data_IF_962709560077
#
_entry.id   IF_962709560077
#
_cell.length_a   1.000
_cell.length_b   1.000
_cell.length_c   1.000
_cell.angle_alpha   90.00
_cell.angle_beta   90.00
_cell.angle_gamma   90.00
#
_symmetry.space_group_name_H-M   'P 1'
#
loop_
_entity.id
_entity.type
_entity.pdbx_description
1 polymer ?
#
# COMPACT_ATOMS: atom_id res chain seq x y z
N UNK A 1 3.23 -12.95 -1.42
CA UNK A 1 2.48 -13.28 -0.44
C UNK A 1 2.89 -14.29 0.93
N UNK A 2 4.68 -14.46 0.39
CA UNK A 2 5.37 -15.53 1.22
C UNK A 2 6.76 -15.33 1.36
N UNK A 3 6.97 -14.46 2.49
CA UNK A 3 8.38 -14.84 2.91
C UNK A 3 8.54 -13.70 4.29
N UNK A 4 7.73 -14.37 5.22
CA UNK A 4 7.93 -13.39 6.48
C UNK A 4 7.87 -14.42 7.64
N UNK A 5 8.24 -15.77 7.42
CA UNK A 5 8.52 -16.59 8.29
C UNK A 5 9.84 -16.58 8.96
N UNK A 6 11.20 -15.83 8.71
CA UNK A 6 12.23 -15.59 8.72
C UNK A 6 12.82 -14.94 10.03
N UNK A 7 11.92 -13.84 10.28
CA UNK A 7 11.90 -12.37 11.34
C UNK A 7 11.54 -13.49 12.46
N UNK A 8 10.34 -14.08 12.74
CA UNK A 8 9.58 -14.29 13.94
C UNK A 8 10.55 -15.62 14.37
N UNK A 9 11.00 -16.19 13.39
CA UNK A 9 12.12 -17.15 13.41
C UNK A 9 13.25 -17.37 14.14
N UNK A 10 13.89 -15.98 13.63
CA UNK A 10 15.23 -15.60 14.54
C UNK A 10 14.73 -15.20 16.03
N UNK A 11 13.30 -14.68 16.25
CA UNK A 11 13.24 -13.47 17.89
C UNK A 11 12.67 -15.16 19.02
N UNK A 12 12.47 -16.20 18.07
CA UNK A 12 11.91 -17.24 18.82
C UNK A 12 12.99 -18.40 19.41
N UNK A 13 13.80 -18.51 18.42
CA UNK A 13 14.80 -19.70 18.54
C UNK A 13 15.51 -19.04 19.43
N UNK A 14 16.36 -17.85 19.43
CA UNK A 14 17.10 -17.22 20.57
C UNK A 14 16.51 -17.21 22.28
N UNK A 15 15.21 -17.45 22.09
CA UNK A 15 14.90 -17.55 23.33
C UNK A 15 14.53 -18.79 23.74
N UNK A 16 14.28 -20.02 23.03
CA UNK A 16 13.93 -20.90 23.34
C UNK A 16 15.02 -22.10 23.51
N UNK A 17 16.17 -21.63 22.81
CA UNK A 17 17.41 -22.28 22.94
C UNK A 17 18.04 -21.83 23.86
N UNK A 18 18.20 -21.06 24.89
CA UNK A 18 18.24 -20.70 26.31
C UNK A 18 18.32 -21.47 27.18
N UNK A 19 17.03 -21.88 26.98
CA UNK A 19 16.44 -22.40 28.50
C UNK A 19 16.33 -24.15 28.19
N UNK A 20 17.15 -24.76 27.19
CA UNK A 20 17.04 -26.15 27.32
C UNK A 20 18.84 -27.14 27.55
N UNK A 21 19.79 -26.01 28.14
CA UNK A 21 21.00 -26.81 27.76
C UNK A 21 21.60 -26.24 29.14
N UNK A 22 20.97 -25.86 30.87
CA UNK A 22 21.81 -26.51 31.48
C UNK A 22 22.01 -27.90 32.14
N UNK A 23 23.04 -28.66 31.17
CA UNK A 23 23.32 -29.74 31.64
C UNK A 23 24.47 -29.37 33.09
N UNK A 24 24.17 -29.51 33.81
CA UNK A 24 24.34 -29.94 35.20
C UNK A 24 25.65 -30.90 34.78
N UNK A 25 26.70 -30.00 35.39
CA UNK A 25 28.24 -31.02 34.73
C UNK A 25 28.71 -32.51 35.21
N UNK A 26 27.62 -32.71 36.53
CA UNK A 26 27.67 -33.98 37.12
C UNK A 26 26.44 -34.79 36.91
N UNK A 27 25.48 -34.77 36.17
CA UNK A 27 25.38 -36.22 36.30
C UNK A 27 25.69 -36.83 34.64
N UNK A 28 25.42 -38.55 34.80
CA UNK A 28 25.60 -39.29 33.68
C UNK A 28 24.22 -39.08 33.08
N UNK A 29 24.33 -39.21 31.85
CA UNK A 29 23.55 -39.35 30.59
C UNK A 29 23.29 -40.35 29.87
N UNK A 30 22.11 -40.83 29.48
CA UNK A 30 21.88 -42.46 28.71
C UNK A 30 22.60 -41.70 27.20
N UNK A 31 23.19 -42.60 26.07
CA UNK A 31 23.65 -42.94 25.10
C UNK A 31 22.29 -42.79 24.26
N UNK A 32 22.26 -41.91 22.85
CA UNK A 32 21.10 -41.44 22.48
C UNK A 32 20.99 -42.75 21.22
N UNK A 33 22.51 -43.49 21.05
CA UNK A 33 22.34 -44.74 19.89
C UNK A 33 22.07 -46.12 20.19
N UNK A 34 22.69 -46.52 21.81
CA UNK A 34 22.64 -47.60 22.16
C UNK A 34 21.63 -47.99 23.51
N UNK A 35 21.65 -46.46 24.24
CA UNK A 35 20.68 -46.27 25.28
C UNK A 35 21.64 -46.95 26.71
N UNK A 36 22.98 -47.11 26.22
CA UNK A 36 23.63 -47.35 27.77
C UNK A 36 23.98 -45.95 28.20
N UNK A 37 24.10 -46.23 29.81
CA UNK A 37 24.91 -45.02 30.36
C UNK A 37 25.86 -44.15 30.27
N UNK A 38 26.10 -42.99 30.03
CA UNK A 38 27.39 -42.47 29.97
C UNK A 38 27.89 -41.77 30.90
N UNK A 39 28.94 -41.87 31.34
CA UNK A 39 29.95 -40.79 32.49
C UNK A 39 29.60 -39.49 31.85
N UNK A 40 29.02 -38.50 33.25
CA UNK A 40 29.08 -37.06 33.13
C UNK A 40 30.39 -36.62 32.63
N UNK A 41 30.60 -36.54 31.35
CA UNK A 41 31.59 -35.25 30.45
C UNK A 41 32.48 -36.38 29.98
N UNK A 42 32.26 -37.58 29.48
CA UNK A 42 32.31 -38.39 28.78
C UNK A 42 32.28 -38.26 27.21
N UNK A 43 33.27 -38.04 26.29
CA UNK A 43 33.24 -37.79 25.07
C UNK A 43 32.69 -38.70 23.93
N UNK A 44 33.11 -40.10 24.41
CA UNK A 44 32.19 -41.31 23.79
C UNK A 44 31.68 -42.40 24.76
N UNK A 45 30.44 -42.52 24.10
CA UNK A 45 29.84 -43.61 24.54
C UNK A 45 30.96 -45.35 24.82
N UNK A 46 31.13 -45.94 25.90
CA UNK A 46 32.07 -46.72 26.34
C UNK A 46 31.72 -48.12 25.56
N UNK A 47 30.04 -48.33 25.57
CA UNK A 47 29.62 -49.29 24.37
C UNK A 47 29.78 -49.36 23.30
N UNK A 48 29.00 -48.02 22.54
CA UNK A 48 29.30 -48.09 20.83
C UNK A 48 30.01 -47.52 20.45
N UNK A 49 30.98 -46.55 20.91
CA UNK A 49 31.72 -45.78 20.38
C UNK A 49 31.35 -44.32 19.90
N UNK A 50 29.73 -44.67 19.50
CA UNK A 50 29.22 -43.38 19.30
C UNK A 50 29.31 -42.07 20.72
N UNK A 51 29.58 -40.70 20.04
CA UNK A 51 30.11 -39.12 20.42
C UNK A 51 28.59 -39.07 21.10
N UNK A 52 29.17 -38.93 22.18
CA UNK A 52 27.68 -38.14 23.72
C UNK A 52 27.57 -36.81 23.69
N UNK A 53 28.92 -36.15 22.98
CA UNK A 53 28.59 -34.31 22.16
C UNK A 53 27.62 -34.33 21.33
N UNK A 54 26.44 -34.00 20.93
CA UNK A 54 25.57 -33.62 20.33
C UNK A 54 25.90 -32.35 19.59
N UNK A 55 26.44 -31.60 20.02
CA UNK A 55 27.37 -30.09 19.49
C UNK A 55 28.68 -29.90 19.85
N UNK A 56 29.38 -29.76 19.10
CA UNK A 56 30.41 -28.80 19.63
C UNK A 56 30.28 -27.75 20.66
N UNK A 57 31.10 -28.00 21.39
CA UNK A 57 31.32 -27.07 22.46
C UNK A 57 31.67 -25.74 21.59
N UNK A 58 30.68 -24.84 22.41
CA UNK A 58 30.81 -23.83 21.80
C UNK A 58 32.17 -22.98 21.86
N UNK A 59 32.47 -22.15 21.21
CA UNK A 59 33.86 -21.51 21.42
C UNK A 59 33.89 -20.48 22.47
N UNK A 60 34.66 -19.81 22.99
CA UNK A 60 34.39 -18.80 24.05
C UNK A 60 33.87 -17.48 23.68
N UNK A 61 34.28 -17.24 22.18
CA UNK A 61 34.03 -16.27 21.26
C UNK A 61 32.68 -16.45 20.81
N UNK A 62 32.09 -18.11 20.75
CA UNK A 62 30.13 -18.22 20.55
C UNK A 62 29.51 -17.47 21.74
N UNK A 63 30.04 -17.96 22.73
CA UNK A 63 29.08 -17.48 24.15
C UNK A 63 29.74 -16.77 24.80
N UNK A 64 30.61 -15.65 23.85
CA UNK A 64 30.24 -13.88 24.01
C UNK A 64 29.59 -13.18 23.16
N UNK A 65 29.81 -13.83 21.94
CA UNK A 65 28.81 -13.43 21.20
C UNK A 65 27.01 -13.18 20.84
N UNK A 66 26.68 -14.30 21.82
CA UNK A 66 25.33 -14.59 22.22
C UNK A 66 24.72 -14.34 23.90
N UNK A 67 26.17 -13.57 24.56
CA UNK A 67 25.67 -12.64 25.55
C UNK A 67 25.74 -11.85 25.17
N UNK A 68 26.32 -10.74 24.43
CA UNK A 68 26.39 -9.54 23.88
C UNK A 68 24.92 -9.48 22.77
N UNK A 69 24.49 -10.44 22.43
CA UNK A 69 23.11 -10.69 21.60
C UNK A 69 21.89 -10.72 22.66
N UNK A 70 22.07 -11.23 23.93
CA UNK A 70 20.72 -11.56 24.33
C UNK A 70 20.98 -9.90 25.17
N UNK A 71 22.15 -9.41 25.52
CA UNK A 71 22.20 -8.41 26.09
C UNK A 71 21.12 -7.11 25.42
N UNK A 72 22.07 -6.60 24.07
CA UNK A 72 21.33 -5.84 22.94
C UNK A 72 19.86 -6.60 22.71
N UNK A 73 19.73 -7.34 23.00
CA UNK A 73 18.49 -8.20 22.67
C UNK A 73 16.77 -7.74 24.07
N UNK A 74 17.64 -7.37 24.85
CA UNK A 74 16.80 -7.82 26.50
C UNK A 74 16.77 -6.11 26.44
N UNK A 75 17.66 -5.20 26.04
CA UNK A 75 17.89 -3.74 26.05
C UNK A 75 17.00 -2.86 25.17
N UNK A 76 16.99 -3.74 23.76
CA UNK A 76 16.16 -3.22 22.92
C UNK A 76 14.70 -3.29 22.88
N UNK A 77 14.39 -4.51 22.75
CA UNK A 77 13.17 -5.71 22.47
C UNK A 77 12.31 -5.07 24.02
N UNK A 78 12.91 -4.83 24.74
CA UNK A 78 12.24 -4.91 26.12
C UNK A 78 10.98 -3.04 26.05
N UNK A 79 11.57 -2.58 25.26
CA UNK A 79 10.94 -1.38 25.03
C UNK A 79 9.71 -0.98 24.83
N UNK A 80 8.79 -0.48 25.14
CA UNK A 80 7.48 -0.24 24.36
C UNK A 80 7.01 0.32 23.26
N UNK A 81 6.12 -0.77 22.46
CA UNK A 81 6.26 -0.17 21.11
C UNK A 81 4.59 0.62 20.31
N UNK A 82 4.03 1.69 20.97
CA UNK A 82 2.67 2.03 21.74
C UNK A 82 2.53 2.60 20.95
N UNK A 83 3.30 3.21 19.94
CA UNK A 83 2.44 3.86 18.64
C UNK A 83 2.25 2.60 17.09
N UNK A 84 2.86 1.45 17.08
CA UNK A 84 2.52 0.93 15.86
C UNK A 84 1.23 0.23 16.60
N UNK A 85 0.86 0.17 17.85
CA UNK A 85 -0.36 -0.66 18.47
C UNK A 85 -1.45 0.96 17.93
N UNK A 86 -1.11 2.20 18.09
CA UNK A 86 -1.97 3.25 17.58
C UNK A 86 -2.11 3.36 16.31
N UNK A 87 -1.13 2.90 15.43
CA UNK A 87 -1.22 3.21 14.10
C UNK A 87 -2.03 1.89 13.32
N UNK A 88 -2.15 0.71 13.97
CA UNK A 88 -2.65 -0.48 13.63
C UNK A 88 -4.28 -0.04 13.93
N UNK A 89 -4.44 0.27 15.05
CA UNK A 89 -6.01 0.79 15.85
C UNK A 89 -6.45 1.80 14.83
N UNK A 90 -5.59 2.76 14.35
CA UNK A 90 -6.19 3.89 13.34
C UNK A 90 -6.77 2.84 11.98
N UNK A 91 -5.63 2.02 11.74
CA UNK A 91 -6.21 1.46 10.14
C UNK A 91 -7.32 0.87 10.01
N UNK A 92 -7.49 0.06 10.91
CA UNK A 92 -8.48 -0.55 11.81
C UNK A 92 -9.84 0.24 11.66
N UNK A 93 -9.72 1.03 12.27
CA UNK A 93 -10.50 2.03 12.74
C UNK A 93 -11.98 2.90 11.13
N UNK A 94 -10.69 3.36 10.66
CA UNK A 94 -10.66 3.95 9.06
C UNK A 94 -11.27 3.24 8.35
N UNK A 95 -11.11 1.51 8.28
CA UNK A 95 -11.24 1.06 7.70
C UNK A 95 -12.67 0.23 7.92
N UNK A 96 -13.25 0.56 9.35
CA UNK A 96 -14.50 0.06 9.49
C UNK A 96 -15.17 0.95 9.31
N UNK A 97 -15.17 2.38 9.44
CA UNK A 97 -15.87 4.06 9.40
C UNK A 97 -15.95 3.25 7.56
N UNK A 98 -15.00 2.85 6.86
CA UNK A 98 -15.41 2.98 5.25
C UNK A 98 -16.20 2.07 5.12
N UNK A 99 -16.46 0.57 6.26
CA UNK A 99 -16.91 -0.22 5.40
C UNK A 99 -18.45 -0.08 6.06
N UNK A 100 -18.64 0.57 6.82
CA UNK A 100 -20.22 0.87 7.12
C UNK A 100 -20.57 2.03 6.81
N UNK A 101 -19.92 2.99 6.18
CA UNK A 101 -20.32 4.29 5.34
C UNK A 101 -20.73 3.55 3.75
N UNK A 102 -19.95 2.61 3.33
CA UNK A 102 -20.23 1.94 2.12
C UNK A 102 -21.37 1.17 1.74
N UNK A 103 -22.21 0.55 2.74
CA UNK A 103 -23.23 -0.57 3.22
C UNK A 103 -22.90 -1.32 2.23
N UNK A 104 -21.37 -1.44 2.19
CA UNK A 104 -20.63 -3.07 1.91
C UNK A 104 -21.20 -4.43 3.02
N UNK A 105 -21.66 -5.06 2.16
CA UNK A 105 -22.16 -6.65 2.97
C UNK A 105 -20.97 -7.40 2.59
N UNK A 106 -21.03 -8.77 3.49
CA UNK A 106 -20.03 -9.90 3.94
C UNK A 106 -19.44 -10.49 2.55
N UNK A 107 -20.02 -10.48 1.48
CA UNK A 107 -19.17 -10.90 0.37
C UNK A 107 -18.65 -10.23 -0.55
N UNK A 108 -18.21 -9.05 0.37
CA UNK A 108 -17.49 -8.03 -0.20
C UNK A 108 -16.05 -7.89 0.63
N UNK A 109 -15.89 -9.13 1.51
CA UNK A 109 -14.21 -8.56 1.97
C UNK A 109 -13.04 -9.03 1.04
N UNK A 110 -13.39 -9.70 -0.37
CA UNK A 110 -11.86 -9.78 -0.86
C UNK A 110 -12.40 -8.76 -2.15
N UNK A 111 -13.71 -8.00 -2.52
CA UNK A 111 -13.52 -6.87 -3.14
C UNK A 111 -13.36 -5.87 -2.74
N UNK A 112 -12.86 -4.84 -3.91
CA UNK A 112 -12.44 -3.30 -3.76
C UNK A 112 -13.28 -2.50 -2.74
N UNK A 113 -13.48 -1.51 -2.31
CA UNK A 113 -14.48 -0.83 -1.59
C UNK A 113 -14.79 -0.16 -3.39
N UNK A 114 -16.03 0.87 -3.20
CA UNK A 114 -16.00 1.76 -4.80
C UNK A 114 -14.94 2.71 -4.43
N UNK A 115 -15.13 3.18 -5.94
CA UNK A 115 -13.77 4.55 -5.84
C UNK A 115 -14.70 5.68 -5.01
N UNK A 116 -16.35 5.87 -5.35
CA UNK A 116 -16.41 7.01 -4.43
C UNK A 116 -16.29 7.11 -2.93
N UNK A 117 -16.18 5.89 -2.41
CA UNK A 117 -15.83 5.38 -1.21
C UNK A 117 -14.23 5.97 -0.54
N UNK A 118 -13.65 5.24 -1.46
CA UNK A 118 -12.15 5.70 -1.31
C UNK A 118 -12.00 7.11 -1.72
N UNK A 119 -12.41 7.58 -2.60
CA UNK A 119 -12.70 9.55 -2.77
C UNK A 119 -13.36 9.95 -1.77
N UNK A 120 -13.93 9.73 -1.47
CA UNK A 120 -14.77 10.11 -0.09
C UNK A 120 -13.51 10.36 1.19
N UNK A 121 -13.06 9.14 1.42
CA UNK A 121 -12.29 9.17 2.86
C UNK A 121 -11.11 10.14 2.16
N UNK A 122 -10.68 10.31 1.18
CA UNK A 122 -9.40 10.99 1.38
C UNK A 122 -8.53 10.23 0.57
N UNK A 123 -8.26 9.26 -0.34
CA UNK A 123 -7.80 8.71 -1.56
C UNK A 123 -7.35 9.68 -1.98
N UNK A 124 -5.78 8.99 -2.62
CA UNK A 124 -4.61 10.12 -3.53
C UNK A 124 -5.62 9.89 -4.69
N UNK A 125 -5.51 11.44 -5.32
CA UNK A 125 -6.22 11.65 -6.57
C UNK A 125 -5.80 13.01 -7.45
N UNK A 126 -4.68 13.00 -8.53
CA UNK A 126 -3.84 13.81 -8.68
C UNK A 126 -5.26 15.18 -8.99
N UNK A 127 -5.96 14.85 -10.04
CA UNK A 127 -7.27 15.71 -9.73
C UNK A 127 -7.62 16.71 -8.88
N UNK A 128 -8.04 15.83 -7.35
CA UNK A 128 -8.65 16.96 -6.51
C UNK A 128 -7.06 17.18 -5.51
N UNK A 129 -6.39 16.74 -6.02
CA UNK A 129 -5.40 17.77 -5.38
C UNK A 129 -4.92 19.04 -6.06
N UNK A 130 -4.70 18.93 -7.47
CA UNK A 130 -4.36 20.01 -8.38
C UNK A 130 -5.63 21.41 -8.38
N UNK A 131 -5.27 22.35 -9.09
CA UNK A 131 -6.21 23.27 -9.47
C UNK A 131 -7.53 22.59 -10.02
N UNK A 132 -8.68 23.60 -9.50
CA UNK A 132 -9.22 24.36 -8.54
C UNK A 132 -9.32 23.79 -7.35
N UNK A 133 -8.95 22.76 -6.72
CA UNK A 133 -10.18 21.83 -5.80
C UNK A 133 -9.03 21.92 -4.75
N UNK A 134 -7.38 22.18 -5.15
CA UNK A 134 -6.60 22.01 -3.64
C UNK A 134 -6.28 21.09 -2.55
N UNK A 135 -7.01 20.21 -2.86
CA UNK A 135 -7.66 19.12 -1.48
C UNK A 135 -5.67 18.57 -0.84
N UNK A 136 -5.20 19.45 -0.75
CA UNK A 136 -3.65 18.78 0.29
C UNK A 136 -3.63 17.48 1.00
N UNK A 137 -4.95 17.32 1.38
CA UNK A 137 -5.22 16.02 2.61
C UNK A 137 -4.72 15.10 1.99
N UNK A 138 -4.98 15.10 0.99
CA UNK A 138 -4.73 13.48 -0.08
C UNK A 138 -3.39 13.34 -0.25
N UNK A 139 -2.30 14.26 0.67
CA UNK A 139 -0.76 13.33 0.72
C UNK A 139 -0.94 12.84 2.27
N UNK A 140 -1.88 13.39 2.96
CA UNK A 140 -1.87 12.39 4.16
C UNK A 140 -2.66 10.85 4.61
N UNK A 141 -4.10 11.53 4.03
CA UNK A 141 -5.37 10.40 4.00
C UNK A 141 -4.91 9.02 3.66
N UNK A 142 -4.26 8.83 2.41
CA UNK A 142 -3.82 7.60 2.07
C UNK A 142 -3.35 6.61 2.62
N UNK A 143 -2.57 6.95 3.56
CA UNK A 143 -1.66 5.95 4.22
C UNK A 143 -3.01 5.26 5.53
N UNK A 144 -4.06 5.86 5.83
CA UNK A 144 -4.82 5.38 6.44
C UNK A 144 -5.98 4.52 6.09
N UNK A 145 -6.10 4.28 4.70
CA UNK A 145 -7.41 3.77 3.76
C UNK A 145 -6.63 2.99 3.07
N UNK A 146 -7.72 1.72 2.69
CA UNK A 146 -7.35 0.38 2.42
C UNK A 146 -8.39 -0.20 1.51
N UNK A 147 -7.73 -0.32 0.13
CA UNK A 147 -8.91 -0.54 -1.16
C UNK A 147 -9.84 -1.78 -0.93
N UNK A 148 -9.34 -3.30 0.12
CA UNK A 148 -9.97 -4.27 0.58
C UNK A 148 -9.70 -5.06 1.76
N UNK A 149 -10.55 -6.02 2.65
CA UNK A 149 -10.21 -6.40 3.60
C UNK A 149 -8.87 -7.01 3.59
N UNK A 150 -7.95 -7.47 2.79
CA UNK A 150 -6.95 -8.37 2.34
C UNK A 150 -5.77 -7.33 1.98
N UNK A 151 -6.17 -6.47 1.43
CA UNK A 151 -4.87 -5.33 0.92
C UNK A 151 -4.60 -4.73 2.88
N UNK A 152 -5.61 -4.39 3.78
CA UNK A 152 -5.35 -4.30 5.16
C UNK A 152 -4.62 -4.93 5.99
N UNK A 153 -5.01 -6.37 5.66
CA UNK A 153 -4.51 -7.49 6.50
C UNK A 153 -2.80 -7.63 5.98
N UNK A 154 -2.80 -7.63 4.64
CA UNK A 154 -0.88 -7.34 4.24
C UNK A 154 -0.53 -6.28 5.01
N UNK A 155 -1.06 -5.02 5.07
CA UNK A 155 -0.11 -4.19 5.38
C UNK A 155 -0.32 -3.82 7.14
N UNK A 156 -1.37 -4.71 7.82
CA UNK A 156 -1.34 -4.57 9.22
C UNK A 156 -0.46 -5.57 9.70
N UNK A 157 -0.33 -6.77 9.05
CA UNK A 157 0.60 -7.82 9.59
C UNK A 157 2.43 -7.75 9.49
N UNK A 158 2.52 -6.47 7.99
CA UNK A 158 4.03 -5.78 8.10
C UNK A 158 4.04 -4.85 8.90
N UNK A 159 3.27 -3.93 9.30
CA UNK A 159 3.07 -3.12 10.75
C UNK A 159 3.46 -3.74 11.73
N UNK A 160 3.10 -4.92 11.71
CA UNK A 160 3.61 -5.86 13.36
C UNK A 160 4.78 -6.28 13.47
N UNK A 161 5.33 -6.37 11.95
CA UNK A 161 7.01 -7.27 11.43
C UNK A 161 7.78 -6.37 11.98
N UNK A 162 7.35 -5.51 11.10
CA UNK A 162 8.73 -4.24 11.02
C UNK A 162 8.24 -2.61 12.17
N UNK A 163 7.23 -2.53 12.31
CA UNK A 163 6.98 -0.89 12.88
C UNK A 163 7.54 -1.60 14.46
N UNK A 164 7.33 -2.86 15.54
CA UNK A 164 7.77 -2.90 16.72
C UNK A 164 9.37 -2.94 16.35
N UNK A 165 10.08 -3.17 15.48
CA UNK A 165 11.67 -3.34 15.56
C UNK A 165 12.02 -1.31 15.59
N UNK A 166 11.73 -0.68 14.31
CA UNK A 166 11.62 0.66 14.23
C UNK A 166 11.14 1.48 15.54
N UNK A 167 10.68 1.46 15.94
CA UNK A 167 9.67 1.72 16.99
C UNK A 167 10.65 1.98 18.44
N UNK A 168 11.32 0.32 18.62
CA UNK A 168 12.32 0.34 19.82
C UNK A 168 13.70 1.13 19.51
N UNK A 169 14.12 0.51 18.66
CA UNK A 169 15.54 0.97 17.99
C UNK A 169 15.44 2.30 17.80
N UNK A 170 14.43 3.42 17.20
CA UNK A 170 14.48 4.80 17.43
C UNK A 170 13.49 5.29 18.01
N UNK A 171 13.21 4.94 18.93
CA UNK A 171 11.76 5.94 20.08
C UNK A 171 10.56 5.93 19.46
N UNK A 172 9.55 6.02 20.18
CA UNK A 172 8.35 6.68 19.43
C UNK A 172 7.74 7.80 18.74
N UNK A 173 9.15 8.86 18.90
CA UNK A 173 8.62 10.16 18.83
C UNK A 173 9.10 9.84 17.26
N UNK A 174 10.39 9.80 17.44
CA UNK A 174 11.25 9.26 15.99
C UNK A 174 10.45 8.35 15.03
N UNK A 175 9.92 7.18 15.76
CA UNK A 175 9.01 6.44 14.69
C UNK A 175 7.40 6.81 13.85
N UNK A 176 6.74 7.91 14.95
CA UNK A 176 5.59 8.40 14.38
C UNK A 176 6.55 9.74 13.49
N UNK A 177 7.31 10.61 13.31
CA UNK A 177 7.90 10.67 12.40
C UNK A 177 8.23 10.39 10.88
N UNK A 178 9.05 9.32 11.05
CA UNK A 178 9.41 8.06 10.25
C UNK A 178 8.15 7.95 9.37
N UNK A 179 7.04 7.22 9.98
CA UNK A 179 5.96 7.04 9.63
C UNK A 179 5.21 7.95 8.86
N UNK A 180 5.12 9.33 9.58
CA UNK A 180 4.33 10.51 8.62
C UNK A 180 4.88 11.33 7.26
N UNK A 181 6.59 11.22 7.69
CA UNK A 181 7.28 11.46 6.75
C UNK A 181 7.80 10.21 5.02
N UNK A 182 7.76 9.19 5.72
CA UNK A 182 7.69 8.32 4.73
C UNK A 182 6.34 7.72 3.89
N UNK A 183 5.65 7.87 4.75
CA UNK A 183 4.16 7.79 3.83
C UNK A 183 3.76 8.81 2.61
N UNK A 184 4.19 10.27 3.46
CA UNK A 184 3.79 11.26 2.66
C UNK A 184 4.68 11.21 1.40
N UNK A 185 6.26 11.39 1.63
CA UNK A 185 7.22 11.08 0.17
C UNK A 185 6.58 9.81 -0.90
N UNK A 186 6.34 8.73 0.02
CA UNK A 186 5.10 7.52 -0.92
C UNK A 186 4.31 8.24 -1.89
N UNK A 187 3.31 9.11 -1.34
CA UNK A 187 2.35 9.34 -1.24
C UNK A 187 2.38 10.24 -2.34
N UNK A 188 3.56 11.89 -2.51
CA UNK A 188 4.19 12.46 -3.37
C UNK A 188 4.82 12.10 -4.49
N UNK A 189 5.95 10.57 -4.64
CA UNK A 189 5.80 9.82 -5.45
C UNK A 189 5.11 9.42 -6.42
N UNK A 190 3.89 8.67 -5.97
CA UNK A 190 2.87 8.59 -6.65
C UNK A 190 1.95 9.39 -7.44
N UNK A 191 1.97 10.79 -6.59
CA UNK A 191 1.66 11.86 -7.71
C UNK A 191 2.35 12.11 -8.72
N UNK A 192 3.37 12.42 -8.21
CA UNK A 192 4.67 12.43 -9.79
C UNK A 192 4.55 12.02 -11.00
N UNK A 193 4.49 10.88 -10.52
CA UNK A 193 4.75 9.30 -11.36
C UNK A 193 2.79 8.75 -12.59
N UNK A 194 1.87 9.91 -12.30
CA UNK A 194 1.14 10.05 -13.07
C UNK A 194 1.64 10.87 -14.25
N UNK A 195 2.08 10.33 -15.45
CA UNK A 195 2.17 10.59 -16.84
C UNK A 195 2.43 9.59 -17.67
N UNK A 196 1.10 9.33 -18.45
CA UNK A 196 0.96 9.16 -19.70
C UNK A 196 1.69 8.48 -20.62
N UNK A 197 2.13 9.65 -21.04
CA UNK A 197 3.49 9.53 -21.86
C UNK A 197 4.71 8.78 -21.74
N UNK A 198 5.19 8.53 -20.33
CA UNK A 198 6.49 7.66 -19.79
C UNK A 198 5.38 6.57 -19.15
N UNK A 199 4.70 5.62 -19.38
CA UNK A 199 3.84 4.99 -18.91
C UNK A 199 3.80 3.57 -19.67
N UNK A 200 5.08 3.44 -20.60
CA UNK A 200 5.42 3.17 -22.05
C UNK A 200 5.90 1.97 -21.35
N UNK A 201 6.16 0.28 -22.36
CA UNK A 201 6.85 -1.27 -22.07
C UNK A 201 6.74 -1.43 -20.82
N UNK A 202 7.48 -2.01 -20.17
CA UNK A 202 7.66 -3.04 -18.59
C UNK A 202 8.08 -2.25 -17.75
N UNK A 203 8.71 -1.32 -17.98
CA UNK A 203 9.99 -0.38 -17.10
C UNK A 203 8.99 0.66 -16.45
N UNK A 204 8.52 1.42 -17.78
CA UNK A 204 7.73 2.39 -17.22
C UNK A 204 5.97 1.97 -16.78
N UNK A 205 5.73 1.00 -17.15
CA UNK A 205 4.14 0.55 -16.47
C UNK A 205 4.88 0.44 -14.98
N UNK A 206 5.89 0.12 -14.73
CA UNK A 206 5.97 0.04 -13.31
C UNK A 206 6.19 1.03 -12.27
N UNK A 207 7.04 1.71 -13.20
CA UNK A 207 6.87 3.71 -12.29
C UNK A 207 5.75 4.53 -12.25
N UNK A 208 6.01 4.53 -13.91
CA UNK A 208 4.87 5.54 -14.30
C UNK A 208 3.09 4.94 -14.20
N UNK A 209 2.17 5.72 -14.17
CA UNK A 209 0.89 5.37 -14.55
C UNK A 209 0.26 6.02 -15.67
N UNK A 210 -0.39 5.32 -16.39
CA UNK A 210 -1.52 6.06 -17.85
C UNK A 210 -2.61 6.91 -17.19
N UNK A 211 -3.46 6.42 -16.15
CA UNK A 211 -4.13 6.89 -15.46
C UNK A 211 -4.20 7.08 -14.00
N UNK A 212 -5.11 8.78 -13.73
CA UNK A 212 -5.20 8.90 -12.40
C UNK A 212 -6.17 8.45 -11.64
N UNK A 213 -5.90 7.37 -10.88
CA UNK A 213 -6.64 6.21 -10.44
C UNK A 213 -6.56 6.87 -9.02
N UNK A 214 -7.21 6.81 -8.20
CA UNK A 214 -7.64 6.28 -6.76
C UNK A 214 -6.52 5.71 -6.01
N UNK A 215 -5.47 6.11 -5.10
CA UNK A 215 -4.39 5.25 -4.68
C UNK A 215 -4.49 5.58 -3.62
N UNK A 216 -4.69 4.18 -2.18
CA UNK A 216 -4.76 4.39 -0.94
C UNK A 216 -3.79 3.00 -0.55
N UNK A 217 -3.59 3.32 0.77
CA UNK A 217 -2.72 1.88 1.48
C UNK A 217 -1.75 2.73 2.28
N UNK A 218 -1.22 2.17 3.23
CA UNK A 218 -0.01 2.12 4.47
C UNK A 218 1.17 1.95 4.02
N UNK A 219 1.31 0.96 2.18
CA UNK A 219 2.29 0.52 2.03
C UNK A 219 3.66 1.19 1.83
N UNK A 220 3.45 2.78 1.54
CA UNK A 220 4.27 3.34 1.30
C UNK A 220 5.37 4.18 2.47
N UNK A 221 4.56 3.76 3.68
CA UNK A 221 4.95 4.43 4.72
C UNK A 221 6.05 3.07 4.99
N UNK A 222 5.64 2.16 5.16
CA UNK A 222 5.80 0.26 5.52
C UNK A 222 7.24 0.34 4.62
N UNK A 223 7.54 0.74 3.29
CA UNK A 223 8.21 0.43 2.33
C UNK A 223 9.30 1.78 3.41
N UNK A 224 9.11 2.67 3.99
CA UNK A 224 9.99 3.43 4.58
C UNK A 224 10.34 2.97 6.15
N UNK A 225 9.74 2.24 6.63
CA UNK A 225 10.48 1.54 7.97
C UNK A 225 11.18 0.64 7.42
N UNK A 226 10.84 -0.56 6.07
CA UNK A 226 12.05 -1.38 5.74
C UNK A 226 13.03 -0.40 4.92
N UNK A 227 12.87 0.56 4.52
CA UNK A 227 13.90 1.20 4.17
C UNK A 227 14.98 2.00 5.24
N UNK A 228 14.39 2.39 6.31
CA UNK A 228 14.90 3.03 7.82
C UNK A 228 15.66 1.49 8.28
N UNK A 229 15.26 -0.19 8.51
CA UNK A 229 15.80 -0.96 8.84
C UNK A 229 17.26 -1.65 8.18
N UNK A 230 16.95 -1.14 6.43
CA UNK A 230 18.29 -1.80 5.76
C UNK A 230 19.30 -0.70 6.00
N UNK A 231 18.70 0.19 6.18
CA UNK A 231 20.56 1.62 6.26
C UNK A 231 20.73 1.38 7.62
N UNK A 232 20.09 1.12 8.99
CA UNK A 232 20.07 0.68 10.11
C UNK A 232 21.20 -0.31 10.61
N UNK A 233 20.53 -1.48 9.50
CA UNK A 233 21.90 -2.28 9.44
C UNK A 233 22.95 -2.43 9.12
N UNK A 234 23.05 -1.82 7.71
CA UNK A 234 24.44 -0.94 7.28
C UNK A 234 25.32 -0.09 8.00
N UNK A 235 24.83 0.97 8.42
CA UNK A 235 25.12 2.01 9.10
C UNK A 235 26.06 1.73 10.88
N UNK A 236 24.93 1.31 11.18
CA UNK A 236 25.28 0.33 12.84
C UNK A 236 26.10 -0.76 12.96
N UNK A 237 26.17 -1.55 11.36
CA UNK A 237 26.99 -2.77 11.38
C UNK A 237 27.75 -3.01 12.83
N UNK A 238 28.80 -2.13 12.99
CA UNK A 238 29.83 -2.60 13.97
C UNK A 238 29.24 -2.31 15.39
N UNK A 239 28.24 -2.00 15.78
CA UNK A 239 27.54 -1.53 16.93
C UNK A 239 26.99 -2.99 17.08
N UNK A 240 26.25 -3.93 15.77
CA UNK A 240 25.29 -4.68 16.09
C UNK A 240 25.93 -6.40 16.63
N UNK A 241 25.13 -6.94 17.43
CA UNK A 241 25.13 -8.19 17.23
C UNK A 241 25.16 -9.09 16.26
N UNK A 242 25.80 -10.39 15.91
CA UNK A 242 25.75 -11.00 14.53
C UNK A 242 24.63 -11.40 14.53
N UNK A 243 23.81 -11.75 15.04
CA UNK A 243 22.13 -12.07 15.35
C UNK A 243 21.53 -11.05 14.76
N UNK A 244 21.57 -10.24 14.96
CA UNK A 244 21.06 -8.30 14.44
C UNK A 244 21.66 -8.08 13.30
N UNK A 245 22.91 -8.73 12.59
CA UNK A 245 23.49 -7.82 11.28
C UNK A 245 22.74 -8.67 10.07
N UNK A 246 22.80 -9.86 10.37
CA UNK A 246 21.71 -11.18 9.71
C UNK A 246 20.12 -10.51 9.64
N UNK A 247 19.33 -10.07 10.11
CA UNK A 247 18.14 -9.63 10.43
C UNK A 247 18.21 -8.53 9.68
N UNK A 248 19.30 -7.55 9.83
CA UNK A 248 19.01 -6.05 9.19
C UNK A 248 19.68 -5.72 8.22
N UNK A 249 20.35 -4.33 7.56
CA UNK A 249 20.76 -4.13 6.33
C UNK A 249 20.60 -5.01 5.30
N UNK A 250 21.87 -5.62 5.21
CA UNK A 250 21.84 -7.20 3.26
C UNK A 250 20.76 -7.86 4.05
N UNK A 251 20.19 -8.26 5.24
CA UNK A 251 19.18 -9.36 5.48
C UNK A 251 17.62 -8.53 4.74
N UNK A 252 17.54 -7.63 4.69
CA UNK A 252 16.10 -6.99 3.89
C UNK A 252 15.99 -6.95 2.74
N UNK A 253 17.18 -7.12 1.86
CA UNK A 253 17.14 -7.28 0.30
C UNK A 253 16.37 -8.07 -0.20
N UNK A 254 16.22 -9.80 0.63
CA UNK A 254 14.96 -10.40 0.09
C UNK A 254 13.83 -9.83 0.27
N UNK A 255 13.32 -9.55 1.05
CA UNK A 255 11.87 -8.37 1.58
C UNK A 255 11.90 -7.44 -0.04
N UNK A 256 12.76 -6.75 -0.25
CA UNK A 256 12.57 -5.76 -0.60
C UNK A 256 12.58 -6.15 -1.89
N UNK A 257 12.93 -6.86 -2.92
CA UNK A 257 13.29 -7.44 -4.06
C UNK A 257 12.26 -8.55 -4.61
N UNK A 258 11.50 -8.94 -3.23
CA UNK A 258 10.46 -9.61 -3.38
C UNK A 258 9.10 -9.11 -3.57
N UNK A 259 8.99 -8.27 -2.75
CA UNK A 259 8.21 -6.93 -2.99
C UNK A 259 8.10 -6.35 -3.83
N UNK A 260 9.05 -5.73 -4.68
CA UNK A 260 9.24 -5.15 -5.90
C UNK A 260 9.33 -5.75 -7.05
N UNK A 261 9.53 -7.13 -7.15
CA UNK A 261 8.73 -8.24 -8.08
C UNK A 261 7.65 -8.53 -8.21
N UNK A 262 6.98 -8.64 -7.08
CA UNK A 262 5.50 -8.61 -6.58
C UNK A 262 4.65 -7.63 -7.52
N UNK A 263 5.29 -6.46 -7.02
CA UNK A 263 5.30 -4.82 -7.59
C UNK A 263 5.32 -4.73 -9.26
N UNK A 264 6.38 -5.56 -9.63
CA UNK A 264 6.23 -5.52 -11.21
C UNK A 264 5.41 -6.54 -11.68
N UNK A 265 5.39 -7.77 -11.18
CA UNK A 265 4.11 -8.89 -11.78
C UNK A 265 2.43 -7.95 -11.89
N UNK A 266 2.52 -7.39 -10.31
CA UNK A 266 0.74 -6.42 -10.55
C UNK A 266 0.89 -4.95 -10.79
N UNK A 267 1.71 -4.71 -11.48
CA UNK A 267 2.13 -3.05 -12.40
C UNK A 267 0.29 -2.94 -12.90
N UNK A 268 -0.23 -1.46 -12.31
CA UNK A 268 -1.59 -1.60 -12.69
C UNK A 268 -2.09 -1.27 -11.51
N UNK A 269 -2.15 -2.62 -10.56
CA UNK A 269 -2.62 -2.30 -9.28
C UNK A 269 -2.15 -2.39 -8.06
N UNK A 270 -0.71 -2.32 -8.17
CA UNK A 270 0.24 -1.79 -7.05
C UNK A 270 1.06 -0.28 -7.57
N UNK A 271 0.84 0.38 -6.25
CA UNK A 271 1.81 1.89 -6.34
C UNK A 271 3.18 1.59 -6.35
N UNK A 272 3.61 1.16 -7.02
CA UNK A 272 5.07 1.17 -6.90
C UNK A 272 5.70 2.43 -7.08
N UNK A 273 5.92 3.55 -7.51
CA UNK A 273 5.87 4.55 -7.27
C UNK A 273 6.06 4.95 -5.63
N UNK A 274 4.90 4.85 -5.13
CA UNK A 274 4.85 5.31 -3.68
C UNK A 274 5.80 4.02 -2.90
N UNK A 275 6.02 3.35 -3.12
CA UNK A 275 6.93 2.26 -2.80
C UNK A 275 8.36 2.53 -2.18
N UNK A 276 8.90 3.14 -3.59
CA UNK A 276 10.11 3.46 -4.49
C UNK A 276 10.37 5.00 -3.32
N UNK A 277 9.08 5.77 -3.35
CA UNK A 277 9.29 7.04 -2.52
C UNK A 277 9.55 6.71 -0.75
N UNK A 278 8.50 5.91 -0.71
CA UNK A 278 8.77 5.28 0.85
C UNK A 278 10.02 5.15 1.13
N UNK A 279 10.57 3.76 0.79
CA UNK A 279 11.71 2.94 1.02
C UNK A 279 12.87 4.06 0.69
N UNK A 280 12.90 4.91 -0.57
CA UNK A 280 13.90 5.60 -0.67
C UNK A 280 13.89 7.08 0.65
N UNK A 281 12.96 7.60 0.96
CA UNK A 281 12.90 8.44 2.01
C UNK A 281 12.78 7.86 3.32
N UNK A 282 12.58 6.50 3.66
CA UNK A 282 12.99 5.88 4.76
C UNK A 282 14.74 5.58 5.12
N UNK A 283 15.04 5.44 3.70
CA UNK A 283 16.99 5.31 4.12
C UNK A 283 17.39 6.60 4.20
N UNK A 284 17.08 7.52 3.63
CA UNK A 284 17.67 9.14 3.71
C UNK A 284 17.30 9.40 5.42
N UNK A 285 16.13 9.23 5.85
CA UNK A 285 15.80 9.73 6.92
C UNK A 285 17.17 8.67 8.30
N UNK A 286 17.18 7.48 8.22
CA UNK A 286 18.35 6.53 8.81
C UNK A 286 19.54 6.74 8.57
N UNK A 287 20.02 7.47 7.21
CA UNK A 287 21.18 7.94 7.27
C UNK A 287 21.31 9.24 7.84
N UNK A 288 20.42 10.35 8.44
CA UNK A 288 20.64 11.46 8.84
C UNK A 288 20.07 11.34 10.54
N UNK A 289 19.46 10.60 11.08
CA UNK A 289 19.16 10.37 12.29
C UNK A 289 19.82 8.88 12.99
N UNK A 290 20.32 9.06 13.99
CA UNK A 290 21.03 8.59 14.89
C UNK A 290 19.79 7.32 15.75
N UNK A 291 20.12 5.91 15.57
CA UNK A 291 19.19 5.17 16.36
C UNK A 291 19.43 5.49 17.79
N UNK A 292 18.34 4.93 19.01
CA UNK A 292 18.54 4.96 20.30
C UNK A 292 19.72 3.91 20.90
N UNK A 293 20.80 4.46 21.46
CA UNK A 293 21.91 3.42 21.79
C UNK A 293 20.88 2.58 22.75
N UNK A 294 21.74 1.51 23.50
CA UNK A 294 21.25 1.32 24.54
C UNK A 294 22.59 1.79 25.84
N UNK A 295 21.48 2.14 26.87
CA UNK A 295 22.20 3.13 27.97
C UNK A 295 22.14 4.62 27.67
N UNK A 296 21.85 5.19 26.42
CA UNK A 296 21.51 6.62 26.42
C UNK A 296 20.62 7.29 27.00
N UNK A 297 21.05 8.37 27.45
CA UNK A 297 20.49 9.65 28.07
C UNK A 297 18.99 9.86 27.00
N UNK A 298 18.10 10.38 27.41
CA UNK A 298 17.27 10.78 27.46
C UNK A 298 17.20 12.44 26.59
N UNK A 299 18.42 12.74 26.20
CA UNK A 299 18.15 14.32 26.03
C UNK A 299 18.25 14.88 25.37
N UNK A 300 18.07 14.17 23.82
CA UNK A 300 17.59 14.50 22.66
C UNK A 300 15.79 14.38 22.40
N UNK A 301 14.90 14.04 23.16
CA UNK A 301 13.77 14.16 23.36
C UNK A 301 12.36 14.91 23.41
N UNK A 302 13.19 16.36 23.34
CA UNK A 302 12.02 17.01 23.59
C UNK A 302 12.29 18.06 22.04
N UNK A 303 12.85 18.17 21.72
CA UNK A 303 13.03 18.09 19.51
C UNK A 303 12.22 17.17 19.36
N UNK A 304 12.47 15.60 19.67
CA UNK A 304 11.73 14.88 18.40
C UNK A 304 10.42 14.58 19.25
N UNK A 305 10.09 15.28 20.29
CA UNK A 305 8.44 15.25 20.65
C UNK A 305 7.57 16.31 20.16
N UNK A 306 8.50 17.35 20.03
CA UNK A 306 7.74 18.66 19.04
C UNK A 306 7.52 17.96 17.58
N UNK A 307 8.28 17.53 16.74
CA UNK A 307 8.13 17.18 15.13
C UNK A 307 6.97 16.06 15.74
N UNK A 308 6.97 15.08 16.57
CA UNK A 308 5.97 13.93 17.13
C UNK A 308 4.82 14.75 16.85
N UNK A 309 4.68 15.95 17.81
CA UNK A 309 3.45 16.55 17.66
C UNK A 309 3.25 17.30 16.88
N UNK A 310 3.89 17.34 16.00
CA UNK A 310 3.21 18.60 14.87
C UNK A 310 3.21 17.55 13.24
N UNK A 311 3.34 15.95 13.18
CA UNK A 311 3.24 15.04 12.72
C UNK A 311 1.87 14.73 13.17
N UNK A 312 1.75 14.53 14.70
CA UNK A 312 0.09 14.16 14.13
C UNK A 312 -1.02 15.14 14.51
N UNK A 313 -0.70 16.38 14.67
CA UNK A 313 -1.37 17.67 13.93
C UNK A 313 -1.80 18.06 12.64
N UNK A 314 -0.64 17.43 12.23
CA UNK A 314 -0.49 17.11 10.22
C UNK A 314 -1.69 15.87 10.18
N UNK A 315 -1.74 14.94 10.80
CA UNK A 315 -2.94 14.08 10.67
C UNK A 315 -4.07 14.13 11.36
N UNK A 316 -4.33 15.05 12.07
CA UNK A 316 -5.64 15.56 12.79
C UNK A 316 -6.29 16.54 11.67
N UNK A 317 -5.43 17.34 10.92
CA UNK A 317 -5.58 18.27 10.49
C UNK A 317 -6.46 18.10 8.61
N UNK A 318 -5.55 16.69 8.30
CA UNK A 318 -5.77 15.57 7.05
C UNK A 318 -7.23 15.44 7.19
N UNK A 319 -7.69 14.57 8.36
CA UNK A 319 -8.59 14.10 8.73
C UNK A 319 -9.74 14.91 9.28
N UNK A 320 -9.78 16.05 9.87
CA UNK A 320 -10.81 17.27 10.35
C UNK A 320 -10.93 17.80 8.16
N UNK A 321 -10.31 18.20 7.50
CA UNK A 321 -10.40 18.13 6.34
C UNK A 321 -10.84 17.06 5.73
N UNK A 322 -10.34 15.92 5.95
CA UNK A 322 -11.83 15.04 4.90
C UNK A 322 -13.16 15.13 5.85
N UNK A 323 -13.27 14.90 7.00
CA UNK A 323 -14.60 15.47 7.69
C UNK A 323 -15.23 16.01 6.73
N UNK A 324 -14.66 17.44 6.75
CA UNK A 324 -15.16 18.89 6.21
C UNK A 324 -15.68 18.30 4.73
N UNK A 325 -14.97 17.99 4.35
CA UNK A 325 -15.50 17.46 3.38
C UNK A 325 -16.09 16.31 2.51
N UNK A 326 -16.25 15.91 3.77
CA UNK A 326 -16.91 14.13 3.44
C UNK A 326 -18.23 14.42 2.40
N UNK A 327 -18.18 13.86 1.79
CA UNK A 327 -19.50 14.02 0.78
C UNK A 327 -19.70 11.94 0.92
N UNK A 328 -20.80 11.59 1.46
CA UNK A 328 -21.07 10.27 1.96
C UNK A 328 -21.27 9.45 0.49
N UNK A 329 -20.47 8.39 0.58
CA UNK A 329 -20.59 7.74 -1.28
C UNK A 329 -21.87 7.37 -1.40
N UNK A 330 -22.34 7.78 -2.39
CA UNK A 330 -23.91 7.62 -3.03
C UNK A 330 -24.09 6.12 -2.96
N UNK A 331 -23.22 5.16 -3.21
CA UNK A 331 -23.53 3.37 -2.97
C UNK A 331 -23.52 3.03 -1.70
N UNK A 332 -23.72 3.96 -0.44
CA UNK A 332 -23.75 3.57 0.76
C UNK A 332 -25.17 4.15 1.72
N UNK A 333 -26.40 4.35 0.64
CA UNK A 333 -27.79 4.74 1.15
C UNK A 333 -28.49 2.88 0.45
N UNK A 334 -27.77 1.94 0.13
CA UNK A 334 -29.08 1.26 -0.08
C UNK A 334 -28.85 0.18 0.82
N UNK A 335 -29.19 -0.21 2.00
CA UNK A 335 -29.60 -0.96 3.25
C UNK A 335 -31.56 -1.33 2.48
N UNK A 336 -31.78 -0.57 1.44
CA UNK A 336 -33.08 -0.87 0.95
C UNK A 336 -32.55 -1.05 -0.20
N UNK A 337 -33.34 -2.45 -0.62
CA UNK A 337 -33.17 -2.72 -2.32
C UNK A 337 -33.87 -1.47 -2.75
N UNK A 338 -32.89 -1.15 -4.01
CA UNK A 338 -32.92 0.16 -5.24
C UNK A 338 -34.48 -0.30 -5.14
N UNK A 339 -35.28 0.80 -5.37
CA UNK A 339 -36.21 0.68 -6.31
C UNK A 339 -36.08 0.29 -7.81
N UNK A 340 -36.54 -0.57 -8.96
CA UNK A 340 -36.09 -1.23 -10.15
C UNK A 340 -35.67 0.42 -10.71
N UNK A 341 -36.41 1.42 -10.47
CA UNK A 341 -35.95 3.20 -10.60
C UNK A 341 -34.56 3.25 -10.25
N UNK A 342 -34.01 3.27 -9.44
CA UNK A 342 -32.47 3.41 -8.98
C UNK A 342 -31.75 2.66 -9.10
N UNK A 343 -32.35 1.23 -9.58
CA UNK A 343 -31.15 0.24 -10.32
C UNK A 343 -31.07 0.62 -11.64
N UNK A 344 -31.90 1.21 -12.62
CA UNK A 344 -31.75 1.38 -13.81
C UNK A 344 -30.96 2.66 -13.73
N UNK A 345 -31.40 3.48 -12.92
CA UNK A 345 -29.96 4.96 -13.12
C UNK A 345 -28.63 4.94 -12.77
N UNK A 346 -28.91 4.11 -11.94
CA UNK A 346 -27.15 3.11 -11.32
C UNK A 346 -26.15 3.08 -12.64
N UNK A 347 -26.92 1.63 -13.00
CA UNK A 347 -26.53 0.86 -14.21
C UNK A 347 -26.26 1.39 -15.29
N UNK A 348 -26.78 2.69 -15.73
CA UNK A 348 -27.31 4.13 -16.75
C UNK A 348 -25.64 4.94 -16.84
N UNK A 349 -25.61 5.52 -15.67
CA UNK A 349 -24.63 6.03 -14.72
C UNK A 349 -23.35 5.32 -15.49
N UNK A 350 -22.75 3.73 -14.73
CA UNK A 350 -22.08 3.34 -14.48
C UNK A 350 -21.62 3.16 -16.51
N UNK A 351 -22.72 3.05 -17.17
CA UNK A 351 -22.16 2.50 -18.55
C UNK A 351 -22.13 3.96 -19.46
N UNK A 352 -22.81 4.71 -18.75
CA UNK A 352 -21.95 6.42 -19.56
C UNK A 352 -20.58 6.85 -18.89
N UNK A 353 -20.39 6.51 -17.69
CA UNK A 353 -19.03 6.45 -17.55
C UNK A 353 -17.91 5.78 -18.00
N UNK A 354 -18.53 4.30 -18.59
CA UNK A 354 -17.29 3.76 -19.86
C UNK A 354 -17.37 4.33 -21.24
N UNK A 355 -18.55 5.24 -21.59
CA UNK A 355 -18.72 5.82 -22.71
C UNK A 355 -17.85 6.72 -22.66
N UNK A 356 -17.77 7.21 -21.67
CA UNK A 356 -16.73 8.82 -21.79
C UNK A 356 -14.87 8.30 -21.26
N UNK A 357 -14.86 7.11 -20.46
CA UNK A 357 -13.34 6.38 -20.48
C UNK A 357 -13.17 5.94 -22.57
N UNK A 358 -13.93 5.62 -22.98
CA UNK A 358 -13.49 4.68 -24.19
C UNK A 358 -13.52 6.48 -25.11
N UNK A 359 -13.96 7.45 -24.82
CA UNK A 359 -13.75 8.84 -25.75
C UNK A 359 -12.36 9.27 -25.11
N UNK A 360 -12.46 9.10 -23.74
CA UNK A 360 -10.73 9.68 -23.99
C UNK A 360 -10.00 8.65 -24.32
N UNK A 361 -9.94 7.62 -24.11
CA UNK A 361 -9.01 6.54 -24.94
C UNK A 361 -8.57 6.74 -26.36
N UNK A 362 -9.49 7.58 -26.86
CA UNK A 362 -9.68 7.55 -28.35
C UNK A 362 -9.11 8.47 -28.57
N UNK A 363 -9.47 9.68 -27.51
CA UNK A 363 -8.64 11.24 -28.25
C UNK A 363 -7.58 11.30 -27.94
N UNK A 364 -7.14 10.97 -26.34
CA UNK A 364 -5.84 10.58 -26.17
C UNK A 364 -4.41 9.86 -26.52
N UNK A 365 -5.18 8.36 -27.14
CA UNK A 365 -4.13 7.27 -27.20
C UNK A 365 -4.62 6.54 -28.50
N UNK A 366 -5.41 7.51 -29.68
CA UNK A 366 -6.36 6.36 -30.70
C UNK A 366 -6.81 5.05 -30.70
N UNK A 367 -7.13 4.93 -29.70
CA UNK A 367 -7.15 3.35 -29.40
C UNK A 367 -8.72 3.34 -29.72
N UNK A 368 -9.12 2.29 -30.46
CA UNK A 368 -10.68 2.73 -31.50
C UNK A 368 -10.82 0.99 -30.80
N UNK A 369 -10.27 0.62 -30.47
CA UNK A 369 -10.58 -0.87 -30.16
C UNK A 369 -11.92 -0.73 -29.29
N UNK A 370 -12.54 -2.44 -29.33
CA UNK A 370 -13.89 -2.31 -28.40
C UNK A 370 -15.15 -0.80 -28.65
N UNK A 371 -15.12 -0.19 -29.53
CA UNK A 371 -15.88 0.91 -29.28
C UNK A 371 -17.11 0.21 -30.13
N UNK A 372 -17.34 -0.49 -30.67
CA UNK A 372 -18.50 -1.88 -31.07
C UNK A 372 -19.04 -1.99 -30.14
N UNK A 373 -18.21 -2.82 -28.70
CA UNK A 373 -18.80 -3.78 -27.70
C UNK A 373 -19.61 -2.34 -26.76
N UNK A 374 -18.66 -0.85 -26.47
CA UNK A 374 -19.07 -0.19 -25.79
C UNK A 374 -20.30 0.73 -25.98
N UNK A 375 -20.47 0.58 -27.53
CA UNK A 375 -21.66 1.04 -28.20
C UNK A 375 -22.65 0.63 -27.94
N UNK A 376 -22.64 -0.97 -28.55
CA UNK A 376 -23.78 -1.99 -28.26
C UNK A 376 -23.87 -2.21 -26.71
N UNK A 377 -23.07 -2.32 -25.37
CA UNK A 377 -23.37 -1.65 -24.05
C UNK A 377 -24.44 -0.78 -23.75
N UNK A 378 -23.75 0.01 -24.44
CA UNK A 378 -24.78 1.27 -23.83
C UNK A 378 -25.97 1.57 -24.32
N UNK A 379 -26.11 0.91 -26.01
CA UNK A 379 -27.42 0.76 -26.66
C UNK A 379 -28.91 0.12 -25.46
N UNK A 380 -27.90 -1.27 -24.62
CA UNK A 380 -28.65 -2.01 -24.50
C UNK A 380 -29.21 -1.53 -22.96
N UNK A 381 -28.09 -0.77 -22.66
CA UNK A 381 -28.53 0.25 -20.89
C UNK A 381 -30.12 0.74 -20.77
N UNK A 382 -30.51 0.45 -20.41
CA UNK A 382 -32.26 1.13 -20.04
C UNK A 382 -31.53 2.62 -19.62
N UNK A 383 -32.36 3.43 -20.33
CA UNK A 383 -31.98 4.85 -19.47
C UNK A 383 -33.32 5.08 -18.61
N UNK A 384 -32.53 6.17 -17.48
CA UNK A 384 -34.06 6.16 -16.35
C UNK A 384 -34.79 7.45 -16.84
N UNK A 385 -34.69 8.25 -18.25
CA UNK A 385 -35.59 9.04 -18.39
C UNK A 385 -35.39 9.57 -19.74
N UNK A 386 -36.54 10.06 -20.65
CA UNK A 386 -36.02 10.50 -21.97
C UNK A 386 -34.74 11.62 -21.75
N UNK A 387 -34.57 12.42 -21.24
CA UNK A 387 -33.18 13.19 -20.79
C UNK A 387 -32.11 12.34 -20.92
N UNK A 388 -31.80 11.23 -19.89
CA UNK A 388 -30.89 10.08 -20.20
C UNK A 388 -30.69 9.79 -21.61
N UNK A 389 -32.09 9.53 -22.07
CA UNK A 389 -31.61 8.51 -23.55
C UNK A 389 -30.92 9.36 -24.61
N UNK A 390 -31.65 10.89 -25.04
CA UNK A 390 -30.77 11.66 -25.62
C UNK A 390 -29.67 11.61 -25.05
N UNK A 391 -28.67 12.36 -23.97
CA UNK A 391 -27.85 12.47 -24.18
C UNK A 391 -26.76 11.36 -23.77
N UNK A 392 -27.22 10.26 -23.60
CA UNK A 392 -26.45 8.60 -24.31
C UNK A 392 -26.39 8.70 -25.83
N UNK A 393 -27.83 9.28 -26.66
CA UNK A 393 -27.24 9.02 -27.94
C UNK A 393 -25.97 10.03 -28.65
N UNK A 394 -26.42 11.38 -27.78
CA UNK A 394 -25.32 12.60 -27.95
C UNK A 394 -23.70 11.70 -28.19
N UNK A 395 -23.81 10.94 -27.08
CA UNK A 395 -22.20 10.52 -26.35
C UNK A 395 -21.81 9.61 -27.10
N UNK A 396 -23.05 8.43 -27.70
CA UNK A 396 -22.59 8.02 -29.13
C UNK A 396 -22.52 8.08 -30.32
N UNK A 397 -22.93 9.21 -30.56
CA UNK A 397 -22.37 10.25 -31.90
C UNK A 397 -21.12 10.77 -31.67
N UNK A 398 -20.94 11.47 -30.98
CA UNK A 398 -19.51 11.64 -30.28
C UNK A 398 -18.32 10.95 -30.54
N UNK A 399 -18.64 9.67 -29.99
CA UNK A 399 -17.56 8.86 -29.98
C UNK A 399 -17.70 8.09 -30.96
N UNK A 400 -18.87 7.29 -32.32
CA UNK A 400 -18.48 7.29 -33.29
C UNK A 400 -17.73 8.52 -34.32
N UNK A 401 -18.01 9.63 -34.32
CA UNK A 401 -17.11 10.41 -35.05
C UNK A 401 -15.64 10.38 -34.63
N UNK A 402 -15.42 10.55 -33.24
CA UNK A 402 -13.98 10.57 -33.18
C UNK A 402 -12.98 9.35 -33.29
N UNK A 403 -13.87 8.06 -33.21
CA UNK A 403 -13.71 6.74 -33.70
C UNK A 403 -13.08 6.63 -35.49
N UNK A 404 -13.96 7.21 -35.94
CA UNK A 404 -14.52 7.64 -37.36
C UNK A 404 -12.92 8.31 -37.72
N UNK A 405 -12.52 9.42 -37.39
CA UNK A 405 -11.81 9.88 -37.32
C UNK A 405 -10.15 9.48 -37.18
N UNK A 406 -10.48 8.62 -36.38
CA UNK A 406 -8.82 8.14 -36.02
C UNK A 406 -8.96 7.11 -36.95
N UNK A 407 -9.83 6.37 -37.26
CA UNK A 407 -9.66 5.18 -38.19
C UNK A 407 -9.61 5.80 -39.94
N UNK A 408 -10.22 6.64 -40.35
CA UNK A 408 -9.53 7.32 -41.19
C UNK A 408 -8.51 7.71 -41.51
N UNK A 409 -7.75 8.21 -40.73
CA UNK A 409 -6.41 8.39 -40.21
C UNK A 409 -5.30 7.02 -40.63
N UNK A 410 -5.88 6.31 -40.58
CA UNK A 410 -5.10 4.90 -40.69
C UNK A 410 -4.65 4.60 -41.81
N UNK A 411 -3.22 4.38 -42.05
CA UNK A 411 -3.26 3.97 -43.96
C UNK A 411 -3.21 3.15 -44.06
N UNK A 412 -4.12 2.47 -45.61
CA UNK A 412 -3.88 1.35 -45.87
C UNK A 412 -3.16 0.72 -46.82
N UNK A 413 -1.55 1.40 -46.87
CA UNK A 413 -0.56 1.21 -47.43
C UNK A 413 0.53 0.95 -46.81
N UNK A 414 1.49 0.22 -46.59
CA UNK A 414 2.51 0.13 -45.66
C UNK A 414 3.87 1.08 -46.52
N UNK A 415 4.36 1.45 -45.74
CA UNK A 415 5.65 2.41 -46.05
C UNK A 415 5.48 4.20 -46.27
N UNK A 416 4.66 4.85 -45.44
CA UNK A 416 4.06 5.99 -45.60
C UNK A 416 4.97 6.58 -44.03
N UNK A 417 5.30 7.99 -43.50
CA UNK A 417 5.14 8.57 -42.34
C UNK A 417 3.99 8.63 -41.97
N UNK A 418 3.46 7.91 -40.82
CA UNK A 418 2.05 7.97 -39.78
C UNK A 418 1.26 9.70 -39.45
N UNK A 419 0.78 10.18 -40.29
CA UNK A 419 0.09 11.43 -40.19
C UNK A 419 -0.61 11.18 -38.78
N UNK A 420 -0.67 12.35 -37.83
CA UNK A 420 -0.89 11.85 -36.34
C UNK A 420 -2.38 12.47 -36.84
N UNK A 421 -3.50 11.83 -36.39
CA UNK A 421 -5.02 12.34 -36.43
C UNK A 421 -5.61 13.46 -36.46
N UNK A 422 -5.87 14.22 -37.13
CA UNK A 422 -6.57 14.95 -37.21
C UNK A 422 -7.85 15.25 -36.57
N UNK A 423 -7.91 14.98 -34.81
CA UNK A 423 -8.90 15.27 -34.33
C UNK A 423 -10.15 16.51 -34.85
N UNK A 424 -11.06 16.75 -34.98
CA UNK A 424 -12.12 18.14 -35.61
C UNK A 424 -12.20 18.07 -34.38
N UNK A 425 -11.73 19.98 -34.03
CA UNK A 425 -11.72 20.56 -32.83
C UNK A 425 -13.66 20.64 -32.33
N UNK A 426 -13.93 20.68 -32.84
CA UNK A 426 -15.21 20.89 -33.07
C UNK A 426 -16.03 19.97 -32.17
N UNK A 427 -15.45 18.08 -32.75
CA UNK A 427 -16.07 17.45 -32.25
C UNK A 427 -15.73 17.20 -30.29
N UNK A 428 -14.26 17.47 -30.34
CA UNK A 428 -14.31 17.74 -29.05
C UNK A 428 -14.94 18.65 -28.21
N UNK A 429 -14.99 19.61 -28.71
CA UNK A 429 -16.13 21.09 -28.14
C UNK A 429 -17.57 20.66 -27.89
N UNK A 430 -17.91 19.84 -28.69
CA UNK A 430 -19.22 19.36 -28.92
C UNK A 430 -19.26 18.65 -27.20
N UNK A 431 -18.04 17.27 -27.29
CA UNK A 431 -17.47 17.03 -25.92
C UNK A 431 -18.07 17.48 -24.21
N UNK A 432 -17.01 18.54 -24.56
CA UNK A 432 -17.15 19.22 -23.29
C UNK A 432 -18.24 19.86 -22.96
N UNK A 433 -19.28 20.66 -24.17
CA UNK A 433 -20.75 21.34 -23.97
C UNK A 433 -21.32 19.85 -23.17
N UNK A 434 -21.77 18.47 -24.05
CA UNK A 434 -22.05 17.52 -23.73
C UNK A 434 -21.91 17.56 -22.14
N UNK A 435 -20.72 17.19 -21.60
CA UNK A 435 -20.33 17.25 -20.00
C UNK A 435 -20.60 18.01 -19.61
N UNK A 436 -21.00 19.40 -19.80
CA UNK A 436 -21.63 20.30 -18.61
C UNK A 436 -23.07 19.85 -18.57
N UNK A 437 -24.04 19.74 -20.11
CA UNK A 437 -25.36 18.96 -19.90
C UNK A 437 -25.71 17.90 -19.05
N UNK A 438 -24.82 17.00 -19.11
CA UNK A 438 -24.81 15.62 -18.20
C UNK A 438 -24.44 15.32 -16.74
N UNK A 439 -23.64 16.86 -16.39
CA UNK A 439 -23.53 17.53 -15.05
C UNK A 439 -24.80 17.80 -14.29
N UNK A 440 -25.02 18.50 -14.93
CA UNK A 440 -26.70 19.04 -14.50
C UNK A 440 -27.39 18.32 -14.68
N UNK A 441 -27.36 17.37 -15.36
CA UNK A 441 -28.77 16.47 -15.40
C UNK A 441 -28.74 15.11 -14.34
N UNK A 442 -27.23 15.10 -14.59
CA UNK A 442 -26.83 13.66 -13.20
C UNK A 442 -26.86 14.60 -11.95
N UNK A 443 -26.93 15.60 -11.31
CA UNK A 443 -27.48 16.30 -10.29
C UNK A 443 -28.77 16.44 -9.74
N UNK A 444 -29.57 16.93 -11.16
CA UNK A 444 -31.18 16.75 -10.46
C UNK A 444 -31.10 15.04 -10.68
N UNK A 445 -30.88 14.67 -11.42
CA UNK A 445 -31.53 13.12 -11.45
C UNK A 445 -30.93 12.71 -10.08
N UNK A 446 -30.01 12.54 -9.61
CA UNK A 446 -29.54 11.47 -8.27
C UNK A 446 -30.38 11.76 -7.29
N UNK A 447 -31.12 13.13 -7.35
CA UNK A 447 -32.09 13.53 -5.82
C UNK A 447 -33.18 12.70 -6.13
N UNK A 448 -33.52 12.95 -7.84
CA UNK A 448 -35.12 11.87 -7.86
C UNK A 448 -34.92 10.84 -7.91
N UNK A 449 -33.73 10.09 -8.10
CA UNK A 449 -33.32 8.32 -8.24
C UNK A 449 -32.81 7.78 -7.08
N UNK A 450 -32.44 8.72 -6.49
CA UNK A 450 -31.88 8.07 -4.99
C UNK A 450 -32.18 8.71 -3.79
N UNK A 451 -33.56 9.57 -3.41
CA UNK A 451 -34.34 9.81 -2.99
C UNK A 451 -34.96 8.72 -1.99
N UNK A 452 -35.12 8.60 -0.42
CA UNK A 452 -35.75 7.56 0.17
C UNK A 452 -37.29 7.79 -0.14
N UNK A 453 -37.90 6.72 -0.85
CA UNK A 453 -39.44 6.93 -0.58
C UNK A 453 -40.08 6.33 0.49
#
# INVERSE_FOLDING_TARGET
>A
MLCTCSITLVSLSVLSESQSNQTNPGRPTMCRSCGAIVGAGEPQCAVCGASTSSQPAQTANERQADRETIKFARAVLSRPYKFTIVLLVANLFVFMLMWESSGMTSSVLWQAFPEPALIAYGAKLNYLINAPHYQWWRFIAPMFIHINLFHLLVNMYSLMMVGPFVEKLYGSAKFVVFWIVTGIAGVVASYLTVRPQLATGSFGRFLFKSLDNPSAGASGALFGLVGVLFVFGIKFRRELPEGFKRAFGTGMLPIIFINLAIGFIGRGFIDNAAHLGGLLSGAALALAVDYRRPGARASVTNTWRVFQMLALAVVVLGFYKVARNFNRPVGAVVRISPSGRTQIFLNYVGTMNQVQEKIAAVIHNNDVSDVAAVTQTALQAPAPDTRATELRNQLLGILSKLAGAVAAASPATDNGPRRPPQLDQTVVDQYKEWQKEYDVWLKGAAKTYTAPQ
#
